data_IF_599047588963
#
_entry.id   IF_599047588963
#
_cell.length_a   1.000
_cell.length_b   1.000
_cell.length_c   1.000
_cell.angle_alpha   90.00
_cell.angle_beta   90.00
_cell.angle_gamma   90.00
#
_symmetry.space_group_name_H-M   'P 1'
#
loop_
_entity.id
_entity.type
_entity.pdbx_description
1 polymer ?
#
# COMPACT_ATOMS: atom_id res chain seq x y z
N UNK A 1 -41.78 21.71 39.31
CA UNK A 1 -42.43 20.84 38.25
C UNK A 1 -41.27 20.45 36.55
N UNK A 2 -40.83 19.20 37.02
CA UNK A 2 -39.50 18.71 36.63
C UNK A 2 -40.05 17.93 35.26
N UNK A 3 -39.55 17.87 34.37
CA UNK A 3 -39.58 17.39 32.78
C UNK A 3 -38.77 16.05 33.12
N UNK A 4 -39.64 15.14 32.55
CA UNK A 4 -39.18 13.63 32.49
C UNK A 4 -38.54 13.88 31.09
N UNK A 5 -37.37 13.05 31.39
CA UNK A 5 -36.64 12.32 30.31
C UNK A 5 -37.00 11.50 29.51
N UNK A 6 -36.83 11.41 28.02
CA UNK A 6 -37.42 10.51 27.32
C UNK A 6 -35.99 9.64 27.93
N UNK A 7 -36.96 8.51 28.55
CA UNK A 7 -35.79 7.44 28.17
C UNK A 7 -35.84 6.30 26.58
N UNK A 8 -34.89 6.52 26.06
CA UNK A 8 -34.77 6.35 24.86
C UNK A 8 -34.63 4.85 24.86
N UNK A 9 -35.36 4.05 25.33
CA UNK A 9 -35.32 2.51 24.98
C UNK A 9 -34.84 1.84 23.81
N UNK A 10 -33.67 1.45 24.11
CA UNK A 10 -32.54 0.94 22.54
C UNK A 10 -33.41 -0.32 22.05
N UNK A 11 -33.88 -0.27 21.32
CA UNK A 11 -34.95 -1.14 20.41
C UNK A 11 -34.40 -1.38 19.18
N UNK A 12 -33.49 -2.30 18.18
CA UNK A 12 -33.21 -2.39 17.34
C UNK A 12 -33.79 -1.68 16.49
N UNK A 13 -33.30 -1.11 15.71
CA UNK A 13 -34.47 -0.38 14.10
C UNK A 13 -33.97 -1.31 13.32
N UNK A 14 -35.48 -1.68 12.41
CA UNK A 14 -35.45 -1.93 11.38
C UNK A 14 -33.88 -2.28 10.49
N UNK A 15 -33.09 -1.14 10.72
CA UNK A 15 -31.97 -0.95 10.36
C UNK A 15 -31.12 -1.90 10.08
N UNK A 16 -31.12 -2.23 11.80
CA UNK A 16 -29.76 -2.79 12.51
C UNK A 16 -30.48 -4.69 12.26
N UNK A 17 -31.65 -4.72 12.06
CA UNK A 17 -31.91 -5.84 11.45
C UNK A 17 -31.48 -6.53 10.30
N UNK A 18 -32.33 -5.43 9.27
CA UNK A 18 -32.32 -5.80 7.78
C UNK A 18 -30.44 -4.60 7.77
N UNK A 19 -29.39 -5.75 7.09
CA UNK A 19 -28.66 -5.27 6.20
C UNK A 19 -28.68 -5.33 5.13
N UNK A 20 -28.64 -3.95 4.47
CA UNK A 20 -28.63 -3.93 3.28
C UNK A 20 -27.35 -4.80 2.43
N UNK A 21 -27.83 -6.12 1.69
CA UNK A 21 -27.10 -6.73 1.01
C UNK A 21 -26.72 -6.30 -0.55
N UNK A 22 -27.30 -5.37 -0.73
CA UNK A 22 -27.13 -4.45 -2.09
C UNK A 22 -25.71 -3.62 -2.31
N UNK A 23 -26.15 -2.59 -1.11
CA UNK A 23 -25.50 -1.18 -0.75
C UNK A 23 -23.85 -2.55 0.07
N UNK A 24 -23.98 -3.18 0.72
CA UNK A 24 -22.43 -4.36 1.22
C UNK A 24 -22.13 -4.28 0.09
N UNK A 25 -22.44 -5.19 -1.43
CA UNK A 25 -22.21 -5.95 -2.56
C UNK A 25 -21.86 -5.16 -3.40
N UNK A 26 -22.01 -3.77 -3.29
CA UNK A 26 -21.66 -2.44 -4.45
C UNK A 26 -20.28 -2.14 -3.74
N UNK A 27 -20.57 -1.80 -2.25
CA UNK A 27 -19.30 -1.10 -1.56
C UNK A 27 -17.88 -2.10 -1.62
N UNK A 28 -18.03 -3.05 -1.62
CA UNK A 28 -17.04 -4.51 -1.71
C UNK A 28 -17.00 -4.94 -3.25
N UNK A 29 -17.47 -4.05 -4.36
CA UNK A 29 -17.34 -4.46 -5.88
C UNK A 29 -16.91 -3.09 -6.57
N UNK A 30 -16.54 -2.03 -5.50
CA UNK A 30 -15.78 -1.01 -5.81
C UNK A 30 -14.37 -1.12 -5.73
N UNK A 31 -13.90 -0.83 -6.59
CA UNK A 31 -12.12 -0.92 -6.50
C UNK A 31 -11.91 0.16 -7.46
N UNK A 32 -11.13 1.29 -6.86
CA UNK A 32 -10.59 1.99 -7.72
C UNK A 32 -9.54 1.77 -8.28
N UNK A 33 -8.88 0.91 -9.25
CA UNK A 33 -7.88 0.76 -9.81
C UNK A 33 -6.47 1.33 -9.98
N UNK A 34 -6.79 3.03 -9.72
CA UNK A 34 -5.21 3.94 -9.13
C UNK A 34 -4.91 3.78 -7.90
N UNK A 35 -5.64 3.16 -7.32
CA UNK A 35 -5.58 2.53 -5.74
C UNK A 35 -4.15 1.59 -5.58
N UNK A 36 -2.84 1.90 -4.95
CA UNK A 36 -2.16 0.72 -5.00
C UNK A 36 -1.89 0.05 -3.67
N UNK A 37 -2.25 1.03 -2.48
CA UNK A 37 -1.85 0.33 -1.14
C UNK A 37 -2.26 -0.90 -0.71
N UNK A 38 -3.36 -1.81 -1.09
CA UNK A 38 -3.88 -3.08 -0.58
C UNK A 38 -3.16 -4.24 -1.30
N UNK A 39 -2.63 -3.53 -2.90
CA UNK A 39 -1.73 -4.34 -3.30
C UNK A 39 -0.05 -4.78 -2.74
N UNK A 40 0.61 -3.49 -2.36
CA UNK A 40 1.44 -3.65 -1.03
C UNK A 40 1.54 -4.44 -0.02
N UNK A 41 0.44 -3.80 0.88
CA UNK A 41 0.47 -4.01 1.79
C UNK A 41 -1.29 -4.86 2.40
N UNK A 42 -1.27 -5.89 2.13
CA UNK A 42 -2.53 -7.01 1.50
C UNK A 42 -3.32 -7.08 2.86
N UNK A 43 -4.21 -6.89 2.77
CA UNK A 43 -5.29 -6.60 4.25
C UNK A 43 -5.38 -8.20 5.01
N UNK A 44 -4.87 -8.33 6.11
CA UNK A 44 -5.30 -9.77 6.95
C UNK A 44 -5.94 -9.44 7.67
N UNK A 45 -6.97 -10.43 8.01
CA UNK A 45 -8.30 -9.96 9.17
C UNK A 45 -7.90 -10.28 10.70
N UNK A 46 -7.63 -9.53 11.25
CA UNK A 46 -7.36 -9.62 12.93
C UNK A 46 -9.01 -9.47 14.23
N UNK A 47 -8.83 -10.60 14.81
CA UNK A 47 -9.94 -10.45 16.22
C UNK A 47 -10.17 -9.09 16.37
N UNK A 48 -9.03 -8.78 17.20
CA UNK A 48 -8.42 -7.69 18.02
C UNK A 48 -7.94 -6.33 17.68
N UNK A 49 -9.01 -5.36 18.38
CA UNK A 49 -8.28 -4.05 17.77
C UNK A 49 -7.00 -3.59 18.12
N UNK A 50 -6.06 -4.27 18.93
CA UNK A 50 -5.08 -4.03 19.13
C UNK A 50 -4.32 -6.09 19.50
N UNK A 51 -3.27 -5.75 19.57
CA UNK A 51 -2.28 -6.99 19.58
C UNK A 51 -0.80 -6.49 19.60
N UNK A 52 0.01 -7.40 20.03
CA UNK A 52 1.13 -7.58 19.61
C UNK A 52 1.35 -8.82 18.35
N UNK A 53 2.63 -7.73 17.45
CA UNK A 53 2.97 -8.52 16.26
C UNK A 53 4.55 -9.14 16.72
N UNK A 54 4.32 -10.21 16.48
CA UNK A 54 5.49 -11.43 16.91
C UNK A 54 6.65 -11.13 15.45
N UNK A 55 7.71 -10.88 15.89
CA UNK A 55 8.98 -11.10 15.07
C UNK A 55 9.64 -11.96 15.13
N UNK A 56 10.10 -12.81 13.94
CA UNK A 56 11.13 -14.09 14.17
C UNK A 56 12.51 -13.29 14.21
N UNK A 57 13.48 -13.40 14.85
CA UNK A 57 14.77 -12.66 14.35
C UNK A 57 15.23 -14.12 13.35
N UNK A 58 15.52 -13.06 12.32
CA UNK A 58 16.24 -14.11 10.91
C UNK A 58 17.48 -14.43 11.15
N UNK A 59 17.87 -14.08 12.18
CA UNK A 59 19.30 -14.54 12.43
C UNK A 59 19.32 -15.71 13.18
N UNK A 60 18.69 -16.62 13.85
CA UNK A 60 18.34 -17.96 14.11
C UNK A 60 18.29 -19.33 12.92
N UNK A 61 17.25 -18.33 11.59
CA UNK A 61 16.94 -19.69 10.56
C UNK A 61 18.60 -19.64 9.76
N UNK A 62 19.56 -18.31 9.66
CA UNK A 62 20.77 -17.98 8.56
C UNK A 62 21.62 -18.95 9.45
N UNK A 63 21.42 -19.07 10.73
CA UNK A 63 22.94 -20.25 11.18
C UNK A 63 23.27 -21.33 10.40
N UNK A 64 24.79 -21.77 10.37
CA UNK A 64 24.65 -22.73 10.17
C UNK A 64 25.68 -23.63 11.46
N UNK A 65 24.36 -23.99 12.22
CA UNK A 65 24.85 -24.59 13.12
C UNK A 65 24.76 -26.49 13.62
N UNK A 66 24.61 -26.92 12.36
CA UNK A 66 24.95 -28.66 12.60
C UNK A 66 25.97 -28.88 12.56
N UNK A 67 26.16 -29.85 13.31
CA UNK A 67 28.09 -30.26 13.61
C UNK A 67 28.10 -31.72 13.30
N UNK A 68 29.16 -32.65 12.65
CA UNK A 68 29.75 -34.13 12.72
C UNK A 68 29.69 -34.20 13.89
N UNK A 69 28.93 -35.38 14.69
CA UNK A 69 28.58 -36.15 15.62
C UNK A 69 29.62 -37.24 15.86
N UNK A 70 30.29 -37.39 16.78
CA UNK A 70 30.77 -38.77 16.92
C UNK A 70 29.56 -39.47 17.94
N UNK A 71 29.92 -40.92 17.81
CA UNK A 71 29.21 -41.68 18.22
C UNK A 71 28.37 -41.61 19.73
N UNK A 72 27.48 -41.16 20.10
CA UNK A 72 27.88 -41.42 22.23
C UNK A 72 27.13 -40.34 22.55
N UNK A 73 27.65 -39.23 21.73
CA UNK A 73 27.68 -37.66 22.02
C UNK A 73 25.88 -37.20 22.24
N UNK A 74 25.64 -36.18 23.02
CA UNK A 74 24.37 -35.44 22.56
C UNK A 74 24.41 -35.03 21.03
N UNK A 75 23.50 -34.53 20.57
CA UNK A 75 23.47 -33.65 19.48
C UNK A 75 23.23 -32.30 19.95
N UNK A 76 23.76 -31.54 19.32
CA UNK A 76 23.24 -29.88 20.01
C UNK A 76 21.77 -29.17 19.01
N UNK A 77 21.65 -28.59 20.26
CA UNK A 77 20.35 -27.99 20.07
C UNK A 77 20.15 -26.84 19.98
N UNK A 78 19.51 -26.27 18.97
CA UNK A 78 18.91 -24.91 18.60
C UNK A 78 17.65 -24.70 19.30
N UNK A 79 17.70 -22.70 19.10
CA UNK A 79 16.46 -22.18 19.60
C UNK A 79 16.15 -21.09 18.51
N UNK A 80 15.06 -20.24 18.64
CA UNK A 80 15.03 -19.21 17.89
C UNK A 80 14.03 -18.28 19.11
N UNK A 81 13.98 -17.11 19.31
CA UNK A 81 13.95 -16.00 19.86
C UNK A 81 12.62 -15.09 19.00
N UNK A 82 11.90 -14.45 19.74
CA UNK A 82 10.45 -13.66 19.29
C UNK A 82 10.75 -12.42 19.82
N UNK A 83 10.93 -11.33 19.07
CA UNK A 83 10.42 -10.17 19.65
C UNK A 83 9.16 -9.86 19.72
N UNK A 84 8.51 -9.77 20.52
CA UNK A 84 6.90 -8.90 20.84
C UNK A 84 7.41 -7.64 21.11
N UNK A 85 8.01 -6.75 20.59
CA UNK A 85 8.02 -4.85 20.80
C UNK A 85 7.48 -4.60 19.90
N UNK A 86 6.87 -5.15 18.92
CA UNK A 86 5.77 -4.41 17.59
C UNK A 86 4.36 -4.63 18.19
N UNK A 87 3.57 -3.33 18.13
CA UNK A 87 2.57 -3.21 18.41
C UNK A 87 1.07 -3.00 17.70
N UNK A 88 0.11 -3.20 17.22
CA UNK A 88 -0.55 -2.92 16.48
C UNK A 88 -1.99 -2.04 17.26
N UNK A 89 -2.52 -0.88 16.70
CA UNK A 89 -4.08 -0.57 16.93
C UNK A 89 -4.43 -0.62 16.04
N UNK A 90 -5.54 -0.98 15.69
CA UNK A 90 -6.59 -0.42 14.65
C UNK A 90 -7.73 0.84 15.02
N UNK A 91 -7.77 2.04 14.55
CA UNK A 91 -8.25 2.83 14.82
C UNK A 91 -9.73 2.54 13.75
N UNK A 92 -10.44 3.46 14.34
CA UNK A 92 -11.83 2.70 13.86
C UNK A 92 -11.90 4.18 12.98
N UNK A 93 -12.01 4.33 11.90
CA UNK A 93 -12.47 5.52 10.67
C UNK A 93 -14.07 5.29 10.16
N UNK A 94 -15.02 6.38 10.39
CA UNK A 94 -16.39 6.35 9.67
C UNK A 94 -16.30 7.71 9.38
N UNK A 95 -17.39 7.74 7.73
CA UNK A 95 -17.37 8.73 7.10
C UNK A 95 -18.97 8.83 6.77
N UNK A 96 -19.70 9.46 6.59
CA UNK A 96 -21.37 9.06 6.98
C UNK A 96 -21.63 10.26 5.44
N UNK A 97 -22.48 9.70 4.59
CA UNK A 97 -23.37 10.59 3.34
C UNK A 97 -24.72 10.78 3.56
N UNK A 98 -25.25 12.01 4.32
CA UNK A 98 -26.54 11.97 4.54
C UNK A 98 -27.03 12.55 3.18
N UNK A 99 -28.28 11.70 2.89
CA UNK A 99 -29.43 11.82 2.33
C UNK A 99 -30.75 12.72 2.49
N UNK A 100 -31.15 13.28 2.51
CA UNK A 100 -32.39 13.72 3.13
C UNK A 100 -33.49 13.37 2.45
N UNK A 101 -34.53 13.28 2.87
CA UNK A 101 -35.64 12.80 2.44
C UNK A 101 -36.39 13.58 1.21
N UNK A 102 -36.34 14.61 1.24
CA UNK A 102 -37.08 15.27 0.05
C UNK A 102 -36.10 15.21 -0.84
N UNK A 103 -34.54 15.27 -0.84
CA UNK A 103 -33.99 15.19 -2.16
C UNK A 103 -34.22 13.63 -3.00
N UNK A 104 -34.23 12.82 -1.74
CA UNK A 104 -34.60 11.15 -2.52
C UNK A 104 -35.76 11.10 -2.96
N UNK A 105 -36.68 12.03 -2.76
CA UNK A 105 -38.29 11.81 -3.52
C UNK A 105 -38.02 12.86 -4.73
N UNK A 106 -37.03 13.41 -4.87
CA UNK A 106 -37.35 14.16 -5.71
C UNK A 106 -35.66 14.13 -6.64
N UNK A 107 -34.89 12.96 -6.86
CA UNK A 107 -34.32 11.96 -7.83
C UNK A 107 -34.54 11.53 -9.08
N UNK A 108 -34.43 12.24 -10.00
CA UNK A 108 -34.80 11.57 -11.26
C UNK A 108 -33.84 10.82 -11.69
N UNK A 109 -34.48 9.52 -12.54
CA UNK A 109 -33.61 8.56 -12.83
C UNK A 109 -32.80 8.96 -14.04
N UNK A 110 -31.54 9.13 -14.33
CA UNK A 110 -30.59 8.12 -13.86
C UNK A 110 -29.97 8.13 -11.93
N UNK A 111 -30.70 9.07 -11.71
CA UNK A 111 -29.65 9.37 -10.04
C UNK A 111 -30.21 8.20 -9.12
N UNK A 112 -29.36 7.52 -8.55
CA UNK A 112 -29.61 6.58 -7.45
C UNK A 112 -28.83 7.32 -6.34
N UNK A 113 -28.74 8.06 -5.70
CA UNK A 113 -28.03 8.79 -4.52
C UNK A 113 -27.78 7.76 -3.90
N UNK A 114 -28.31 6.68 -2.95
CA UNK A 114 -28.15 5.23 -2.22
C UNK A 114 -26.63 5.34 -2.57
N UNK A 115 -26.29 4.14 -4.05
CA UNK A 115 -25.47 3.94 -4.50
C UNK A 115 -24.82 4.57 -4.75
N UNK A 116 -24.88 5.89 -5.51
CA UNK A 116 -23.77 7.36 -5.42
C UNK A 116 -22.98 7.66 -3.88
N UNK A 117 -23.92 7.70 -2.98
CA UNK A 117 -23.29 7.96 -1.97
C UNK A 117 -22.58 6.59 -1.00
N UNK A 118 -22.66 6.07 -1.42
CA UNK A 118 -22.44 4.30 -1.03
C UNK A 118 -20.69 4.26 -1.90
N UNK A 119 -20.56 4.61 -3.02
CA UNK A 119 -19.27 4.69 -3.63
C UNK A 119 -18.55 5.93 -3.25
N UNK A 120 -18.75 7.08 -2.87
CA UNK A 120 -17.86 8.20 -2.38
C UNK A 120 -17.80 8.02 -0.97
N UNK A 121 -18.72 7.32 -0.07
CA UNK A 121 -18.14 6.95 0.88
C UNK A 121 -16.85 5.73 0.84
N UNK A 122 -17.08 5.07 0.05
CA UNK A 122 -15.85 3.97 -0.14
C UNK A 122 -14.77 4.13 -0.75
N UNK A 123 -14.90 5.08 -2.12
CA UNK A 123 -13.80 5.60 -2.28
C UNK A 123 -13.12 6.23 -1.19
N UNK A 124 -13.50 7.12 -0.51
CA UNK A 124 -13.23 8.45 0.15
C UNK A 124 -12.40 7.12 1.62
N UNK A 125 -12.72 5.93 1.94
CA UNK A 125 -11.93 5.28 2.31
C UNK A 125 -10.85 4.54 1.98
N UNK A 126 -11.05 4.39 0.50
CA UNK A 126 -9.99 4.01 -0.08
C UNK A 126 -8.47 4.87 -0.34
N UNK A 127 -9.22 5.95 -0.49
CA UNK A 127 -8.19 7.38 -0.23
C UNK A 127 -7.57 7.40 0.66
N UNK A 128 -8.07 7.36 2.13
CA UNK A 128 -7.33 7.59 3.23
C UNK A 128 -6.53 6.56 3.32
N UNK A 129 -6.47 5.18 2.91
CA UNK A 129 -5.62 4.01 3.44
C UNK A 129 -4.27 4.32 1.82
N UNK A 130 -4.64 4.77 1.25
CA UNK A 130 -3.51 5.41 0.13
C UNK A 130 -2.60 6.24 0.47
N UNK A 131 -3.60 7.30 1.15
CA UNK A 131 -2.54 8.58 1.94
C UNK A 131 -1.84 7.73 3.28
N UNK A 132 -2.49 6.88 4.30
CA UNK A 132 -1.94 6.36 5.49
C UNK A 132 -0.37 6.16 4.70
N UNK A 133 -0.56 4.98 3.82
CA UNK A 133 0.26 4.52 3.26
C UNK A 133 1.56 5.00 2.55
N UNK A 134 1.38 6.09 1.99
CA UNK A 134 2.08 7.09 1.57
C UNK A 134 2.91 8.19 2.37
N UNK A 135 2.34 8.02 3.61
CA UNK A 135 2.65 9.45 4.80
C UNK A 135 3.64 7.94 5.48
N UNK A 136 2.96 7.11 6.40
CA UNK A 136 3.43 6.40 6.89
C UNK A 136 4.46 5.63 6.60
N UNK A 137 4.53 4.79 5.23
CA UNK A 137 6.03 4.16 4.78
C UNK A 137 6.63 4.43 3.82
N UNK A 138 5.68 5.80 3.05
CA UNK A 138 6.78 5.68 1.94
C UNK A 138 7.15 7.20 1.79
N UNK A 139 8.49 6.97 3.11
CA UNK A 139 8.79 8.39 3.46
C UNK A 139 10.58 7.52 4.17
N UNK A 140 11.64 8.09 4.29
CA UNK A 140 12.71 8.13 4.72
C UNK A 140 12.28 8.00 6.72
N UNK A 141 13.69 6.77 6.89
CA UNK A 141 13.88 6.67 7.86
C UNK A 141 12.24 5.61 9.02
N UNK A 142 11.57 4.75 7.82
CA UNK A 142 10.83 3.93 8.16
C UNK A 142 11.64 2.43 8.11
N UNK A 143 12.51 2.16 6.94
CA UNK A 143 13.00 1.02 6.23
C UNK A 143 14.36 0.84 6.40
N UNK A 144 15.08 -0.29 7.11
CA UNK A 144 16.22 -0.11 7.33
C UNK A 144 17.58 0.43 6.19
N UNK A 145 17.17 0.22 4.66
CA UNK A 145 17.99 0.54 3.82
C UNK A 145 16.81 2.24 2.78
N UNK A 146 17.43 3.25 3.26
CA UNK A 146 16.87 4.31 2.52
C UNK A 146 18.54 5.11 1.60
N UNK A 147 18.41 5.53 0.26
CA UNK A 147 18.78 5.90 -0.54
C UNK A 147 18.03 7.46 -0.90
N UNK A 148 19.53 8.18 -1.25
CA UNK A 148 18.95 9.49 -1.10
C UNK A 148 19.39 9.96 -2.93
N UNK A 149 18.68 9.96 -3.88
CA UNK A 149 18.96 10.70 -4.69
C UNK A 149 19.86 12.27 -4.57
N UNK A 150 20.82 12.41 -5.25
CA UNK A 150 22.19 13.47 -5.61
C UNK A 150 23.43 13.18 -4.32
N UNK A 151 23.15 12.17 -3.24
CA UNK A 151 23.62 11.92 -1.77
C UNK A 151 24.49 10.33 -2.79
N UNK A 152 23.73 9.41 -2.99
CA UNK A 152 23.77 8.00 -2.90
C UNK A 152 23.85 7.54 -3.98
N UNK A 153 23.07 8.28 -5.07
CA UNK A 153 23.10 8.41 -6.68
C UNK A 153 22.86 9.38 -6.80
N UNK A 154 22.74 9.02 -8.72
CA UNK A 154 22.34 10.41 -9.79
C UNK A 154 21.06 10.01 -9.88
N UNK A 155 20.18 11.41 -9.38
CA UNK A 155 18.73 11.43 -9.43
C UNK A 155 18.95 10.86 -11.08
N UNK A 156 17.36 10.03 -11.17
CA UNK A 156 17.06 9.16 -12.68
C UNK A 156 16.39 10.27 -13.82
N UNK A 157 16.70 11.55 -13.14
CA UNK A 157 16.21 12.97 -13.99
C UNK A 157 17.03 13.18 -14.69
N UNK A 158 18.45 13.17 -13.87
CA UNK A 158 19.38 13.75 -15.37
C UNK A 158 19.53 12.11 -16.03
N UNK A 159 19.80 12.30 -17.47
CA UNK A 159 20.06 11.65 -18.47
C UNK A 159 21.13 11.47 -18.60
N UNK A 160 22.26 12.45 -18.61
CA UNK A 160 23.56 12.41 -18.60
C UNK A 160 24.68 11.15 -18.31
N UNK A 161 24.38 11.40 -16.51
CA UNK A 161 24.80 10.75 -15.53
C UNK A 161 24.59 9.40 -14.77
N UNK A 162 22.75 9.74 -15.13
CA UNK A 162 22.22 8.45 -14.24
C UNK A 162 21.99 7.46 -14.86
N UNK A 163 22.25 6.23 -14.24
CA UNK A 163 21.92 4.76 -14.76
C UNK A 163 20.93 3.77 -14.05
N UNK A 164 20.23 4.03 -13.68
CA UNK A 164 19.07 3.77 -13.11
C UNK A 164 19.37 2.14 -13.09
N UNK A 165 19.46 1.69 -14.15
CA UNK A 165 19.39 -0.17 -14.21
C UNK A 165 20.30 -0.38 -13.16
N UNK A 166 21.63 -0.06 -13.38
CA UNK A 166 22.81 -0.30 -12.48
C UNK A 166 22.31 -0.16 -10.63
N UNK A 167 21.92 1.18 -10.46
CA UNK A 167 21.26 1.84 -9.37
C UNK A 167 20.37 0.44 -8.38
N UNK A 168 19.19 0.14 -9.47
CA UNK A 168 18.45 -0.91 -8.96
C UNK A 168 18.78 -2.16 -8.85
N UNK A 169 19.55 -2.84 -9.66
CA UNK A 169 20.35 -4.01 -9.50
C UNK A 169 21.24 -3.80 -8.19
N UNK A 170 22.16 -3.35 -8.20
CA UNK A 170 23.13 -3.14 -6.94
C UNK A 170 21.83 -2.86 -5.66
N UNK A 171 20.70 -1.95 -5.45
CA UNK A 171 19.84 -1.90 -4.34
C UNK A 171 19.22 -3.22 -4.54
N UNK A 172 18.91 -4.38 -5.00
CA UNK A 172 18.47 -5.25 -4.88
C UNK A 172 19.25 -6.43 -4.17
N UNK A 173 20.80 -6.47 -4.75
CA UNK A 173 21.47 -7.07 -3.95
C UNK A 173 21.72 -6.76 -2.63
N UNK A 174 21.72 -5.73 -2.12
CA UNK A 174 21.63 -4.51 -0.63
C UNK A 174 20.82 -5.30 -0.49
N UNK A 175 19.29 -5.69 -0.77
CA UNK A 175 18.30 -6.07 0.21
C UNK A 175 18.54 -7.58 0.38
N UNK A 176 18.73 -8.29 -1.04
CA UNK A 176 18.91 -9.81 -0.59
C UNK A 176 20.13 -10.31 0.43
N UNK A 177 21.24 -9.36 0.89
CA UNK A 177 22.31 -9.17 1.26
C UNK A 177 21.87 -9.37 2.97
N UNK A 178 20.67 -8.84 3.00
CA UNK A 178 20.08 -8.64 4.24
C UNK A 178 18.72 -9.27 4.96
N UNK A 179 18.57 -9.97 3.60
CA UNK A 179 16.76 -10.32 4.07
C UNK A 179 17.09 -11.91 3.83
N UNK A 180 17.53 -12.21 2.89
CA UNK A 180 18.09 -13.49 1.89
C UNK A 180 16.88 -13.63 1.04
N UNK A 181 16.04 -12.76 0.64
CA UNK A 181 15.43 -12.74 -0.57
C UNK A 181 15.51 -11.96 -1.11
N UNK A 182 15.17 -12.35 -2.94
CA UNK A 182 15.05 -10.98 -3.73
C UNK A 182 13.47 -10.46 -3.20
N UNK A 183 13.52 -8.88 -3.78
CA UNK A 183 12.90 -8.29 -3.83
C UNK A 183 11.52 -8.52 -4.97
N UNK A 184 10.61 -8.65 -4.83
CA UNK A 184 9.41 -9.42 -5.93
C UNK A 184 8.57 -7.90 -6.48
N UNK A 185 8.52 -6.78 -5.85
CA UNK A 185 7.78 -5.23 -5.95
C UNK A 185 8.73 -4.74 -5.86
N UNK A 186 8.48 -3.94 -7.42
CA UNK A 186 9.04 -2.33 -7.17
C UNK A 186 7.97 -1.45 -7.32
N UNK A 187 7.76 -0.40 -6.25
CA UNK A 187 6.42 0.57 -6.25
C UNK A 187 7.41 2.12 -6.39
N UNK A 188 6.35 2.87 -7.88
CA UNK A 188 7.20 4.65 -7.34
C UNK A 188 5.89 5.17 -7.69
N UNK A 189 6.22 6.46 -8.09
CA UNK A 189 5.04 7.74 -8.03
C UNK A 189 5.68 7.62 -9.68
N UNK A 190 4.39 8.49 -9.97
CA UNK A 190 4.11 8.42 -11.47
C UNK A 190 5.05 9.61 -11.70
N UNK A 191 6.08 10.30 -11.25
CA UNK A 191 6.90 11.66 -11.57
C UNK A 191 8.35 10.58 -11.43
N UNK A 192 8.72 9.97 -10.97
CA UNK A 192 10.10 9.24 -11.43
C UNK A 192 9.62 8.07 -12.39
N UNK A 193 8.29 7.64 -12.63
CA UNK A 193 7.94 6.96 -13.30
C UNK A 193 7.91 7.35 -15.20
N UNK A 194 8.00 8.72 -15.54
CA UNK A 194 8.04 9.26 -16.38
C UNK A 194 9.33 9.42 -17.11
N UNK A 195 10.38 10.23 -15.84
CA UNK A 195 11.97 9.35 -16.09
C UNK A 195 12.66 8.24 -16.65
N UNK A 196 12.07 7.42 -15.74
CA UNK A 196 12.71 6.10 -16.09
C UNK A 196 11.96 5.40 -17.82
N UNK A 197 10.76 6.03 -17.78
CA UNK A 197 10.33 5.64 -19.52
C UNK A 197 11.16 6.14 -20.62
N UNK A 198 11.54 7.35 -20.07
CA UNK A 198 12.33 8.08 -21.25
C UNK A 198 13.88 8.41 -20.92
N UNK A 199 14.15 7.53 -20.43
CA UNK A 199 15.92 7.05 -20.05
C UNK A 199 16.28 6.78 -21.27
N UNK A 200 17.69 7.23 -21.67
CA UNK A 200 18.42 7.20 -22.72
C UNK A 200 19.24 5.66 -22.52
N UNK A 201 19.35 5.17 -21.70
CA UNK A 201 19.84 4.06 -21.30
C UNK A 201 18.88 2.60 -21.40
N UNK A 202 17.60 2.82 -20.80
CA UNK A 202 16.64 1.93 -21.23
C UNK A 202 16.38 1.78 -22.69
N UNK A 203 16.14 2.96 -23.42
CA UNK A 203 15.82 2.95 -24.40
C UNK A 203 16.71 2.23 -25.68
N UNK A 204 17.89 2.11 -25.53
CA UNK A 204 19.43 1.96 -26.10
C UNK A 204 19.05 0.38 -25.75
N UNK A 205 18.53 -0.12 -24.33
CA UNK A 205 18.55 -1.59 -24.16
C UNK A 205 17.61 -2.22 -25.32
N UNK A 206 16.32 -1.64 -25.70
CA UNK A 206 15.26 -1.85 -25.97
C UNK A 206 15.27 -2.07 -27.56
N UNK A 207 16.25 -0.97 -28.26
CA UNK A 207 16.24 -0.39 -29.33
C UNK A 207 16.14 -1.18 -30.57
N UNK A 208 16.78 -2.29 -30.40
CA UNK A 208 16.75 -3.28 -31.32
C UNK A 208 16.12 -5.19 -30.72
N UNK A 209 15.51 -5.17 -29.96
CA UNK A 209 14.29 -6.11 -29.47
C UNK A 209 13.01 -6.17 -29.72
N UNK A 210 12.30 -4.57 -29.33
CA UNK A 210 10.74 -4.90 -29.24
C UNK A 210 10.78 -3.16 -29.60
N UNK A 211 9.18 -3.37 -29.58
CA UNK A 211 8.04 -2.05 -29.80
C UNK A 211 8.71 -0.68 -29.07
N UNK A 212 8.47 0.26 -29.60
CA UNK A 212 9.15 1.55 -28.72
C UNK A 212 8.38 2.22 -27.86
N UNK A 213 7.53 1.50 -27.21
CA UNK A 213 6.64 1.66 -26.06
C UNK A 213 7.57 1.19 -24.79
N UNK A 214 8.14 1.51 -24.00
CA UNK A 214 8.53 1.44 -22.40
C UNK A 214 6.80 1.13 -21.39
N UNK A 215 6.32 0.04 -21.72
CA UNK A 215 5.18 -0.73 -20.99
C UNK A 215 5.73 -0.98 -19.40
N UNK A 216 4.68 -0.84 -18.30
CA UNK A 216 4.98 -1.33 -16.98
C UNK A 216 5.72 -2.31 -16.97
N UNK A 217 5.41 -3.51 -17.74
CA UNK A 217 5.30 -4.77 -17.60
C UNK A 217 6.67 -5.41 -18.47
N UNK A 218 6.79 -4.66 -19.30
CA UNK A 218 8.72 -4.37 -19.79
C UNK A 218 9.44 -3.94 -18.84
N UNK A 219 8.96 -3.10 -18.46
CA UNK A 219 10.23 -2.20 -17.60
C UNK A 219 10.37 -3.43 -16.04
N UNK A 220 9.36 -4.32 -15.46
CA UNK A 220 9.31 -4.72 -14.72
C UNK A 220 10.58 -6.07 -14.89
N UNK A 221 10.10 -6.79 -16.39
CA UNK A 221 10.66 -8.06 -16.60
C UNK A 221 12.20 -7.37 -16.92
N UNK A 222 12.45 -6.52 -17.17
CA UNK A 222 14.10 -5.52 -17.28
C UNK A 222 14.90 -5.47 -16.17
N UNK A 223 14.27 -5.30 -14.92
CA UNK A 223 14.73 -5.30 -14.12
C UNK A 223 14.84 -6.41 -12.78
N UNK A 224 14.01 -7.57 -13.99
CA UNK A 224 13.65 -8.59 -13.24
C UNK A 224 12.73 -8.74 -11.62
N UNK A 225 12.05 -8.04 -11.64
CA UNK A 225 10.48 -7.66 -10.84
C UNK A 225 9.45 -8.47 -11.35
N UNK A 226 8.69 -8.70 -10.31
CA UNK A 226 7.62 -9.53 -10.22
C UNK A 226 6.53 -8.76 -10.58
N UNK A 227 6.62 -7.07 -10.36
CA UNK A 227 5.46 -6.59 -10.51
C UNK A 227 5.81 -5.49 -10.22
N UNK A 228 5.40 -4.12 -11.11
CA UNK A 228 5.90 -3.17 -10.79
C UNK A 228 4.71 -2.19 -10.87
N UNK A 229 4.23 -1.41 -9.65
CA UNK A 229 3.60 -0.51 -9.62
C UNK A 229 3.55 1.16 -9.59
N UNK A 230 2.75 1.87 -10.36
CA UNK A 230 2.71 3.40 -10.18
C UNK A 230 1.87 3.54 -9.86
N UNK A 231 1.80 4.43 -8.13
CA UNK A 231 1.38 5.41 -8.06
C UNK A 231 1.20 6.66 -8.58
N UNK A 232 -0.51 6.80 -9.12
CA UNK A 232 -1.44 7.83 -9.68
C UNK A 232 -2.14 8.76 -8.88
N UNK A 233 -2.66 8.03 -8.23
CA UNK A 233 -3.26 8.99 -7.35
C UNK A 233 -2.86 10.39 -6.71
N UNK A 234 -4.20 11.24 -7.01
CA UNK A 234 -4.02 12.61 -6.55
C UNK A 234 -4.79 12.74 -5.06
N UNK A 235 -4.65 13.78 -4.27
CA UNK A 235 -5.04 14.11 -2.92
C UNK A 235 -5.17 15.66 -3.30
N UNK A 236 -6.34 16.08 -3.16
CA UNK A 236 -6.82 18.02 -2.55
C UNK A 236 -6.59 18.19 -0.67
N UNK A 237 -5.51 19.11 -0.91
CA UNK A 237 -5.41 19.92 0.99
C UNK A 237 -6.25 20.98 0.85
N UNK A 238 -6.57 21.37 0.01
CA UNK A 238 -7.80 22.18 0.42
C UNK A 238 -9.19 21.97 1.18
N UNK A 239 -9.71 23.24 1.88
CA UNK A 239 -11.02 22.83 2.70
C UNK A 239 -12.16 22.62 1.37
N UNK A 240 -13.06 21.77 1.72
CA UNK A 240 -14.38 21.41 0.93
C UNK A 240 -15.01 22.83 1.01
N UNK A 241 -15.47 23.34 -0.28
CA UNK A 241 -15.49 24.60 -0.38
C UNK A 241 -14.93 25.97 -1.65
N UNK A 242 -14.01 25.54 -1.58
CA UNK A 242 -12.55 26.11 -2.79
C UNK A 242 -13.34 25.83 -3.96
N UNK A 243 -13.52 27.16 -4.51
CA UNK A 243 -13.92 27.09 -5.64
C UNK A 243 -12.99 26.16 -6.68
N UNK A 244 -13.44 25.38 -7.58
CA UNK A 244 -12.86 24.20 -8.44
C UNK A 244 -11.81 25.09 -9.23
N UNK A 245 -11.61 25.92 -9.75
CA UNK A 245 -10.43 26.48 -10.54
C UNK A 245 -9.29 26.99 -9.43
N UNK A 246 -9.16 26.84 -8.23
CA UNK A 246 -8.34 27.28 -7.29
C UNK A 246 -8.05 25.89 -6.40
N UNK A 247 -8.74 24.53 -6.65
CA UNK A 247 -8.31 23.72 -5.32
C UNK A 247 -6.81 23.49 -6.63
N UNK A 248 -5.78 22.85 -5.61
CA UNK A 248 -4.54 22.18 -5.96
C UNK A 248 -4.51 20.97 -5.83
N UNK A 249 -3.96 20.51 -6.33
CA UNK A 249 -4.13 18.80 -7.03
C UNK A 249 -2.48 18.55 -6.58
N UNK A 250 -2.26 17.18 -5.23
CA UNK A 250 -1.16 16.63 -5.18
C UNK A 250 -1.25 15.65 -5.29
N UNK A 251 -0.05 15.38 -5.99
CA UNK A 251 0.15 14.04 -6.10
C UNK A 251 0.44 13.06 -4.57
N UNK A 252 -0.02 11.76 -4.36
CA UNK A 252 0.12 11.04 -2.94
C UNK A 252 1.31 10.22 -2.72
N UNK A 253 2.03 9.84 -4.02
CA UNK A 253 3.06 9.39 -4.16
C UNK A 253 4.85 9.94 -4.79
N UNK A 254 4.10 11.26 -4.87
CA UNK A 254 5.15 12.43 -5.04
C UNK A 254 6.61 11.66 -6.23
N UNK A 255 7.78 11.51 -5.23
CA UNK A 255 9.12 11.89 -6.15
C UNK A 255 9.74 10.20 -6.15
N UNK A 256 9.37 9.43 -5.14
CA UNK A 256 9.96 8.53 -4.52
C UNK A 256 9.75 7.03 -5.20
N UNK A 257 10.67 5.97 -4.84
CA UNK A 257 10.05 4.70 -5.10
C UNK A 257 10.52 3.58 -4.12
N UNK A 258 10.28 2.65 -3.66
CA UNK A 258 9.71 1.78 -3.02
C UNK A 258 10.31 0.37 -3.40
N UNK A 259 11.28 -0.66 -3.49
CA UNK A 259 11.54 -2.27 -3.25
C UNK A 259 11.21 -3.08 -2.33
N UNK A 260 10.47 -3.60 -2.29
CA UNK A 260 10.00 -4.55 -1.16
C UNK A 260 9.44 -6.19 -1.73
N UNK A 261 9.69 -6.86 -0.66
CA UNK A 261 8.84 -8.16 -1.03
C UNK A 261 7.23 -8.22 -0.05
N UNK A 262 6.71 -8.58 -0.82
CA UNK A 262 5.29 -8.98 -0.95
C UNK A 262 5.11 -10.44 -0.94
N UNK A 263 4.91 -11.23 0.57
CA UNK A 263 4.60 -12.51 0.38
C UNK A 263 2.97 -12.78 -0.60
N UNK A 264 3.69 -13.89 -1.38
CA UNK A 264 1.97 -14.35 -1.96
C UNK A 264 0.96 -14.65 -1.38
N UNK A 265 0.72 -14.76 -0.53
CA UNK A 265 -0.61 -14.90 0.44
C UNK A 265 -0.18 -13.73 2.12
N UNK A 266 -1.43 -13.49 1.88
CA UNK A 266 -1.29 -12.53 3.02
C UNK A 266 -2.38 -13.80 4.44
N UNK A 267 -1.18 -13.54 5.02
CA UNK A 267 -1.31 -14.57 6.44
C UNK A 267 -0.61 -14.18 7.61
N UNK A 268 -1.26 -14.19 8.52
CA UNK A 268 -0.69 -14.47 10.16
C UNK A 268 0.08 -15.75 9.93
N UNK A 269 1.32 -15.69 10.03
CA UNK A 269 2.05 -16.83 10.31
C UNK A 269 1.31 -17.77 11.70
N UNK A 270 0.36 -18.42 11.14
CA UNK A 270 -0.53 -19.19 12.52
C UNK A 270 -0.35 -20.71 11.85
#
# INVERSE_FOLDING_TARGET
>A
MLVPSLLRKAQPTASDLHIDRLLTNISIAYMNTAYIADQIFPMVPVQKQSDRIPLFNQSFWYRDDPRVRAPGQKSVRGGFDVDNSAIYFADRFSRGFEIPDEVRRNADLPYNLDRDGTRFVTDRMMMRREVAFATDFFTTGKWTTDKVGTTDFTKWSDFGGSTPVVDIDTFKDEVEALSGVEPNFFVMGKQPWVQVKNHPTLIDRIKYTQRAQLTTDLVASLFEFQKLLVGRSIQTTDPEGTAEGSVSYSRIWGKNALMLFVPPAASLLT
#
